data_IF_100086421292
#
_entry.id   IF_100086421292
#
_cell.length_a   1.000
_cell.length_b   1.000
_cell.length_c   1.000
_cell.angle_alpha   90.00
_cell.angle_beta   90.00
_cell.angle_gamma   90.00
#
_symmetry.space_group_name_H-M   'P 1'
#
loop_
_entity.id
_entity.type
_entity.pdbx_description
1 polymer ?
#
# COMPACT_ATOMS: atom_id res chain seq x y z
N UNK A 1 -26.40 18.71 -0.51
CA UNK A 1 -25.09 17.91 -1.18
C UNK A 1 -24.04 17.32 -0.25
N UNK A 2 -24.31 16.52 0.85
CA UNK A 2 -23.36 16.10 1.48
C UNK A 2 -23.59 14.26 2.22
N UNK A 3 -23.61 13.70 1.22
CA UNK A 3 -23.87 12.39 1.59
C UNK A 3 -22.65 11.34 1.92
N UNK A 4 -22.65 10.98 3.67
CA UNK A 4 -22.70 10.00 3.50
C UNK A 4 -21.42 9.37 5.06
N UNK A 5 -21.43 9.54 6.12
CA UNK A 5 -20.44 9.06 7.03
C UNK A 5 -20.28 7.38 6.53
N UNK A 6 -19.19 7.05 7.78
CA UNK A 6 -18.46 5.37 7.93
C UNK A 6 -17.70 5.42 8.41
N UNK A 7 -17.89 5.13 9.49
CA UNK A 7 -16.80 4.93 10.47
C UNK A 7 -16.19 3.36 10.13
N UNK A 8 -15.62 2.94 11.75
CA UNK A 8 -14.99 2.00 12.21
C UNK A 8 -13.59 1.08 11.33
N UNK A 9 -13.06 0.61 11.95
CA UNK A 9 -12.59 0.24 13.15
C UNK A 9 -11.08 -0.41 13.96
N UNK A 10 -10.69 -0.20 15.09
CA UNK A 10 -9.81 -0.93 15.79
C UNK A 10 -10.17 -2.25 15.97
N UNK A 11 -8.84 -2.53 16.29
CA UNK A 11 -8.61 -4.23 17.18
C UNK A 11 -7.99 -5.11 16.41
N UNK A 12 -7.21 -6.15 16.27
CA UNK A 12 -6.67 -6.61 17.43
C UNK A 12 -5.72 -7.49 16.94
N UNK A 13 -4.65 -7.77 17.57
CA UNK A 13 -3.80 -9.39 18.03
C UNK A 13 -4.74 -10.34 17.37
N UNK A 14 -4.10 -11.57 16.77
CA UNK A 14 -4.74 -12.86 16.53
C UNK A 14 -5.14 -13.29 15.18
N UNK A 15 -4.03 -14.46 14.92
CA UNK A 15 -4.01 -15.75 14.15
C UNK A 15 -4.30 -15.42 12.70
N UNK A 16 -3.03 -16.00 12.29
CA UNK A 16 -2.70 -16.27 10.51
C UNK A 16 -3.90 -17.46 10.29
N UNK A 17 -5.02 -16.55 9.56
CA UNK A 17 -6.36 -17.47 9.34
C UNK A 17 -5.31 -16.97 7.87
N UNK A 18 -4.55 -18.29 7.03
CA UNK A 18 -4.32 -18.03 5.39
C UNK A 18 -5.63 -18.61 4.75
N UNK A 19 -5.59 -16.95 4.14
CA UNK A 19 -6.78 -16.57 3.73
C UNK A 19 -5.60 -17.04 2.29
N UNK A 20 -6.47 -17.95 1.27
CA UNK A 20 -5.86 -17.73 -0.06
C UNK A 20 -5.09 -16.67 -0.39
N UNK A 21 -4.09 -16.50 -0.37
CA UNK A 21 -2.80 -15.20 -0.95
C UNK A 21 -3.45 -14.72 -2.39
N UNK A 22 -4.73 -14.26 -2.52
CA UNK A 22 -5.14 -13.87 -3.50
C UNK A 22 -3.78 -12.95 -4.11
N UNK A 23 -3.22 -13.27 -5.13
CA UNK A 23 -1.89 -12.71 -5.27
C UNK A 23 -2.01 -11.17 -5.91
N UNK A 24 -1.93 -10.60 -4.65
CA UNK A 24 -1.89 -9.30 -5.05
C UNK A 24 -0.21 -8.75 -5.54
N UNK A 25 -0.51 -8.32 -6.89
CA UNK A 25 0.92 -8.18 -7.80
C UNK A 25 1.76 -7.28 -7.54
N UNK A 26 1.26 -6.33 -6.36
CA UNK A 26 2.10 -5.38 -5.96
C UNK A 26 1.95 -5.17 -4.55
N UNK A 27 2.96 -4.97 -3.62
CA UNK A 27 3.07 -4.98 -2.16
C UNK A 27 2.46 -3.64 -1.55
N UNK A 28 1.39 -3.59 -0.95
CA UNK A 28 0.63 -2.27 -0.54
C UNK A 28 -0.61 -1.83 -1.41
N UNK A 29 -0.62 -2.60 -2.46
CA UNK A 29 -1.91 -2.30 -3.61
C UNK A 29 -2.97 -3.71 -3.51
N UNK A 30 -4.21 -2.71 -3.33
CA UNK A 30 -5.41 -3.85 -3.04
C UNK A 30 -6.17 -3.60 -4.00
N UNK A 31 -6.42 -4.29 -4.75
CA UNK A 31 -7.84 -4.48 -6.09
C UNK A 31 -9.41 -3.92 -5.13
N UNK A 32 -10.06 -2.97 -5.29
CA UNK A 32 -11.49 -3.26 -4.91
C UNK A 32 -12.13 -3.64 -6.27
N UNK A 33 -13.42 -4.18 -5.93
CA UNK A 33 -14.66 -4.74 -6.45
C UNK A 33 -15.09 -4.16 -7.55
N UNK A 34 -14.59 -2.72 -7.07
CA UNK A 34 -15.06 -1.69 -8.95
C UNK A 34 -14.04 -1.80 -9.87
N UNK A 35 -12.57 -2.50 -9.87
CA UNK A 35 -11.63 -2.20 -10.23
C UNK A 35 -10.80 -1.17 -10.22
N UNK A 36 -10.84 -0.42 -9.50
CA UNK A 36 -9.69 0.54 -8.44
C UNK A 36 -8.47 0.24 -7.69
N UNK A 37 -7.35 0.51 -8.72
CA UNK A 37 -6.20 0.13 -7.62
C UNK A 37 -6.04 1.40 -6.46
N UNK A 38 -6.03 1.07 -5.11
CA UNK A 38 -5.55 1.62 -3.88
C UNK A 38 -4.04 0.99 -3.79
N UNK A 39 -3.50 2.73 -3.60
CA UNK A 39 -1.92 1.88 -2.63
C UNK A 39 -2.51 2.83 -1.31
N UNK A 40 -1.57 1.72 0.03
CA UNK A 40 -1.74 2.13 1.39
C UNK A 40 -0.47 1.81 1.59
N UNK A 41 0.10 2.51 3.00
CA UNK A 41 1.29 1.91 3.95
C UNK A 41 0.96 1.26 4.84
N UNK A 42 1.46 0.58 5.81
CA UNK A 42 1.46 0.28 7.13
C UNK A 42 2.97 0.04 7.15
N UNK A 43 2.99 0.70 8.47
CA UNK A 43 4.80 0.69 9.07
C UNK A 43 4.53 -0.25 10.37
N UNK A 44 5.14 -1.09 10.56
CA UNK A 44 5.56 -2.47 11.16
C UNK A 44 5.15 -2.13 12.79
N UNK A 45 5.63 -1.08 13.24
CA UNK A 45 5.97 -0.28 14.55
C UNK A 45 4.88 0.53 14.64
N UNK A 46 4.05 0.92 14.05
CA UNK A 46 2.79 1.70 13.74
C UNK A 46 1.28 1.26 13.44
N UNK A 47 0.42 1.33 14.27
CA UNK A 47 -1.02 0.89 14.15
C UNK A 47 -1.84 1.51 12.40
N UNK A 48 -1.40 2.24 12.63
CA UNK A 48 -1.49 3.90 11.26
C UNK A 48 -1.29 2.83 10.25
N UNK A 49 -2.42 3.64 9.78
CA UNK A 49 -2.31 3.02 7.99
C UNK A 49 -2.54 4.01 7.13
N UNK A 50 -1.73 4.75 6.29
CA UNK A 50 -1.81 5.72 5.49
C UNK A 50 -2.39 5.72 4.28
N UNK A 51 -3.27 5.98 3.63
CA UNK A 51 -3.95 5.97 2.37
C UNK A 51 -2.67 7.08 1.49
N UNK A 52 -2.29 6.39 0.12
CA UNK A 52 -1.55 7.54 -0.54
C UNK A 52 -2.62 7.71 -1.50
N UNK A 53 -3.31 6.92 -1.82
CA UNK A 53 -4.31 7.24 -2.94
C UNK A 53 -5.40 6.27 -3.60
N UNK A 54 -5.91 6.63 -4.69
CA UNK A 54 -6.38 5.19 -5.58
C UNK A 54 -6.09 6.07 -7.06
N UNK A 55 -5.75 4.87 -7.78
CA UNK A 55 -5.12 4.71 -9.11
C UNK A 55 -6.02 4.09 -10.03
N UNK A 56 -5.54 4.31 -11.36
CA UNK A 56 -6.35 3.57 -12.80
C UNK A 56 -5.97 2.46 -12.74
N UNK A 57 -4.42 2.33 -12.25
CA UNK A 57 -3.95 1.00 -12.77
C UNK A 57 -2.96 0.36 -11.60
N UNK A 58 -2.55 -0.78 -11.34
CA UNK A 58 -1.83 -1.29 -10.39
C UNK A 58 -0.30 -0.93 -10.38
N UNK A 59 0.14 -0.41 -11.40
CA UNK A 59 1.52 -0.01 -11.98
C UNK A 59 1.80 1.59 -10.98
N UNK A 60 0.76 2.01 -11.42
CA UNK A 60 0.77 3.93 -10.92
C UNK A 60 0.57 3.38 -9.45
N UNK A 61 -0.54 2.85 -9.05
CA UNK A 61 -0.38 2.65 -7.60
C UNK A 61 0.97 2.31 -6.94
N UNK A 62 1.11 1.62 -7.22
CA UNK A 62 2.45 0.58 -7.08
C UNK A 62 3.87 1.34 -7.00
N UNK A 63 4.27 2.06 -7.86
CA UNK A 63 4.72 3.62 -8.28
C UNK A 63 4.92 4.76 -6.86
N UNK A 64 3.49 4.72 -6.67
CA UNK A 64 3.04 5.93 -5.13
C UNK A 64 3.52 5.33 -4.14
N UNK A 65 2.80 3.81 -3.89
CA UNK A 65 3.80 3.18 -2.80
C UNK A 65 5.10 3.45 -2.81
N UNK A 66 5.78 3.02 -3.23
CA UNK A 66 7.77 2.88 -3.45
C UNK A 66 7.91 3.94 -3.22
N UNK A 67 7.68 5.36 -3.41
CA UNK A 67 7.82 6.41 -3.64
C UNK A 67 7.69 7.16 -1.69
N UNK A 68 6.58 6.61 -1.13
CA UNK A 68 6.06 6.98 -0.05
C UNK A 68 6.84 6.15 1.04
N UNK A 69 6.66 4.56 0.71
CA UNK A 69 7.67 3.71 1.15
C UNK A 69 9.52 4.40 0.94
N UNK A 70 10.19 4.57 0.36
CA UNK A 70 11.14 5.12 0.12
C UNK A 70 11.71 6.49 0.89
N UNK A 71 10.65 7.39 1.50
CA UNK A 71 10.85 8.64 2.04
C UNK A 71 10.54 7.62 3.58
N UNK A 72 9.64 6.81 4.31
CA UNK A 72 9.40 6.32 5.04
C UNK A 72 10.47 5.83 6.06
N UNK A 73 10.81 4.60 4.89
CA UNK A 73 12.24 3.58 5.18
C UNK A 73 13.82 3.96 5.18
N UNK A 74 13.90 4.71 4.12
CA UNK A 74 14.86 5.39 3.44
C UNK A 74 15.61 4.42 2.00
N UNK A 75 16.82 4.80 1.40
CA UNK A 75 17.14 3.74 0.79
C UNK A 75 16.65 1.71 0.88
N UNK A 76 17.11 1.89 1.77
CA UNK A 76 16.91 0.33 2.31
C UNK A 76 15.62 0.05 2.31
N UNK A 77 14.49 0.14 2.00
CA UNK A 77 13.70 -0.28 1.53
C UNK A 77 13.22 -1.31 0.52
N UNK A 78 12.11 -2.03 0.87
CA UNK A 78 11.67 -3.12 0.29
C UNK A 78 10.47 -2.84 -0.80
N UNK A 79 10.90 -2.09 -2.22
CA UNK A 79 9.98 -0.99 -2.79
C UNK A 79 9.77 -2.86 -3.84
N UNK A 80 8.36 -2.14 -4.57
CA UNK A 80 8.33 -3.14 -5.78
C UNK A 80 8.92 -3.00 -6.66
N UNK A 81 9.41 -2.09 -7.07
CA UNK A 81 10.41 -1.31 -8.85
C UNK A 81 11.88 -0.74 -7.91
N UNK A 82 12.88 -1.44 -7.66
CA UNK A 82 14.25 -1.18 -6.78
C UNK A 82 14.67 -0.62 -7.87
N UNK A 83 14.70 -0.88 -9.03
CA UNK A 83 15.20 -0.13 -10.13
C UNK A 83 14.81 1.15 -10.76
N UNK A 84 13.34 1.50 -10.42
CA UNK A 84 13.24 2.84 -10.60
C UNK A 84 13.62 4.15 -9.57
N UNK A 85 13.79 3.40 -8.30
CA UNK A 85 14.11 4.20 -7.19
C UNK A 85 15.88 4.37 -6.90
N UNK A 86 16.97 3.68 -7.79
CA UNK A 86 17.87 3.35 -7.13
C UNK A 86 18.84 3.78 -8.61
N UNK A 87 18.14 5.55 -8.87
CA UNK A 87 18.70 6.13 -9.55
C UNK A 87 19.54 6.98 -8.92
N UNK A 88 21.13 5.99 -9.01
CA UNK A 88 22.10 7.32 -8.65
C UNK A 88 23.34 6.97 -8.13
N UNK A 89 24.28 6.24 -9.08
CA UNK A 89 25.73 5.81 -8.41
C UNK A 89 26.51 4.95 -9.63
N UNK A 90 26.49 5.47 -10.54
CA UNK A 90 27.63 4.61 -11.21
C UNK A 90 28.97 5.99 -11.20
#
# INVERSE_FOLDING_TARGET
MESGGGASAGGGGGRAVSRRRSEKPYKGIRMRKWGKWVAEIREPNKRSRIWLGSYSTAVAAARAYDTAVYYLRGPTAKLNFPDEISGGGD
#
